data_IF_207709605231
#
_entry.id   IF_207709605231
#
_cell.length_a   1.000
_cell.length_b   1.000
_cell.length_c   1.000
_cell.angle_alpha   90.00
_cell.angle_beta   90.00
_cell.angle_gamma   90.00
#
_symmetry.space_group_name_H-M   'P 1'
#
loop_
_entity.id
_entity.type
_entity.pdbx_description
1 polymer ?
#
# COMPACT_ATOMS: atom_id res chain seq x y z
N UNK A 1 -19.44 9.95 26.12
CA UNK A 1 -20.45 9.32 26.10
C UNK A 1 -21.07 8.67 25.46
N UNK A 2 -21.35 9.21 24.25
CA UNK A 2 -21.79 9.42 22.86
C UNK A 2 -20.43 8.70 21.71
N UNK A 3 -19.58 8.03 21.53
CA UNK A 3 -18.39 7.37 20.96
C UNK A 3 -19.06 5.80 21.26
N UNK A 4 -18.63 5.51 22.82
CA UNK A 4 -19.14 4.46 22.65
C UNK A 4 -20.24 3.40 22.37
N UNK A 5 -21.46 4.85 22.06
CA UNK A 5 -23.00 4.17 22.01
C UNK A 5 -23.25 3.57 20.46
N UNK A 6 -22.04 4.61 19.78
CA UNK A 6 -21.88 4.11 18.16
C UNK A 6 -21.36 3.45 17.77
N UNK A 7 -19.97 2.76 18.28
CA UNK A 7 -19.26 1.72 17.93
C UNK A 7 -20.44 0.70 18.26
N UNK A 8 -20.72 0.24 19.50
CA UNK A 8 -21.58 -0.87 20.13
C UNK A 8 -23.30 -1.07 19.00
N UNK A 9 -24.05 0.14 18.50
CA UNK A 9 -24.66 0.35 17.77
C UNK A 9 -24.49 -0.67 16.19
N UNK A 10 -23.07 0.18 15.90
CA UNK A 10 -22.85 -0.71 14.78
C UNK A 10 -22.42 -2.19 14.90
N UNK A 11 -22.01 -3.06 15.69
CA UNK A 11 -22.06 -4.11 16.48
C UNK A 11 -23.12 -4.92 17.28
N UNK A 12 -24.23 -4.45 17.44
CA UNK A 12 -25.50 -4.92 18.08
C UNK A 12 -26.68 -4.84 17.29
N UNK A 13 -26.36 -4.40 15.87
CA UNK A 13 -27.76 -4.17 15.12
C UNK A 13 -27.93 -5.59 13.98
N UNK A 14 -27.19 -6.63 13.94
CA UNK A 14 -27.12 -7.64 13.08
C UNK A 14 -27.22 -8.79 14.08
N UNK A 15 -28.51 -9.56 13.73
CA UNK A 15 -28.89 -11.19 14.58
C UNK A 15 -28.05 -12.11 14.93
N UNK A 16 -28.21 -12.22 16.57
CA UNK A 16 -27.97 -12.94 17.31
C UNK A 16 -27.33 -14.91 16.94
N UNK A 17 -27.65 -15.29 15.35
CA UNK A 17 -27.43 -16.41 14.90
C UNK A 17 -26.48 -16.11 13.36
N UNK A 18 -25.58 -15.16 13.22
CA UNK A 18 -24.99 -15.29 12.05
C UNK A 18 -23.23 -14.24 12.61
N UNK A 19 -22.91 -14.34 13.48
CA UNK A 19 -21.63 -13.25 13.64
C UNK A 19 -20.61 -13.79 12.40
N UNK A 20 -20.95 -13.47 11.19
CA UNK A 20 -19.85 -12.84 9.84
C UNK A 20 -19.00 -12.08 10.67
N UNK A 21 -17.93 -12.88 11.04
CA UNK A 21 -16.45 -12.11 11.43
C UNK A 21 -16.19 -11.35 10.74
N UNK A 22 -16.69 -10.15 10.86
CA UNK A 22 -16.00 -8.87 10.43
C UNK A 22 -14.98 -8.51 10.37
N UNK A 23 -14.45 -8.39 8.89
CA UNK A 23 -13.12 -8.42 8.71
C UNK A 23 -12.47 -6.96 8.52
N UNK A 24 -11.74 -5.94 8.83
CA UNK A 24 -11.20 -5.18 8.22
C UNK A 24 -10.51 -5.24 6.74
N UNK A 25 -10.82 -3.99 6.29
CA UNK A 25 -10.13 -3.94 5.12
C UNK A 25 -8.78 -3.54 4.58
N UNK A 26 -8.20 -5.08 4.01
CA UNK A 26 -6.73 -4.35 3.92
C UNK A 26 -5.98 -2.93 3.01
N UNK A 27 -7.07 -2.70 2.17
CA UNK A 27 -7.04 -1.40 1.53
C UNK A 27 -6.94 -0.04 2.61
N UNK A 28 -7.50 -0.29 3.65
CA UNK A 28 -7.41 0.75 4.17
C UNK A 28 -5.48 1.11 5.11
N UNK A 29 -5.82 2.24 5.12
CA UNK A 29 -4.04 2.80 5.30
C UNK A 29 -3.07 2.13 6.53
N UNK A 30 -3.76 2.40 7.82
CA UNK A 30 -3.61 2.03 8.81
C UNK A 30 -3.31 -0.07 8.64
N UNK A 31 -4.50 -0.53 8.06
CA UNK A 31 -4.74 -2.17 8.23
C UNK A 31 -3.38 -2.24 7.03
N UNK A 32 -2.65 -1.79 5.84
CA UNK A 32 -1.72 -2.12 5.09
C UNK A 32 -0.61 -1.67 5.82
N UNK A 33 -0.67 -0.82 6.48
CA UNK A 33 0.29 -0.38 7.47
C UNK A 33 0.58 -1.66 8.07
N UNK A 34 0.02 -2.15 8.99
CA UNK A 34 0.10 -3.10 10.36
C UNK A 34 0.87 -4.09 9.01
N UNK A 35 0.01 -4.76 8.20
CA UNK A 35 0.59 -5.66 7.26
C UNK A 35 2.16 -5.38 6.75
N UNK A 36 2.29 -4.55 6.11
CA UNK A 36 3.15 -4.55 5.58
C UNK A 36 4.14 -3.65 5.81
N UNK A 37 4.19 -2.91 6.67
CA UNK A 37 5.27 -1.96 7.47
C UNK A 37 5.43 -2.24 8.79
N UNK A 38 5.54 -3.37 9.27
CA UNK A 38 5.84 -3.95 10.47
C UNK A 38 7.07 -4.63 10.16
N UNK A 39 8.22 -4.65 10.62
CA UNK A 39 9.48 -5.30 10.51
C UNK A 39 9.30 -6.65 10.89
N UNK A 40 8.79 -6.97 11.98
CA UNK A 40 8.04 -8.35 12.04
C UNK A 40 7.58 -9.37 11.21
N UNK A 41 6.66 -8.16 9.73
CA UNK A 41 6.30 -8.93 9.02
C UNK A 41 6.77 -8.29 7.59
N UNK A 42 7.99 -8.33 7.51
CA UNK A 42 8.97 -7.36 6.58
C UNK A 42 8.55 -8.71 5.42
N UNK A 43 8.86 -9.91 5.54
CA UNK A 43 8.61 -11.32 4.53
C UNK A 43 7.49 -11.13 3.63
N UNK A 44 6.13 -10.56 4.31
CA UNK A 44 4.87 -10.07 3.16
C UNK A 44 5.31 -8.80 2.54
N UNK A 45 5.64 -7.72 3.05
CA UNK A 45 6.50 -6.52 2.29
C UNK A 45 7.45 -7.14 0.92
N UNK A 46 8.17 -8.24 1.43
CA UNK A 46 9.30 -8.62 0.00
C UNK A 46 8.20 -9.35 -0.88
N UNK A 47 7.71 -10.15 -0.48
CA UNK A 47 6.42 -10.81 -1.27
C UNK A 47 5.52 -10.37 -2.22
N UNK A 48 5.05 -9.32 -1.46
CA UNK A 48 4.13 -7.82 -2.19
C UNK A 48 5.29 -7.22 -3.50
N UNK A 49 6.41 -6.76 -3.09
CA UNK A 49 7.41 -5.68 -3.89
C UNK A 49 7.80 -7.00 -4.76
N UNK A 50 8.39 -8.39 -4.56
CA UNK A 50 8.65 -9.57 -5.54
C UNK A 50 7.14 -9.76 -6.73
N UNK A 51 6.37 -9.15 -6.35
CA UNK A 51 4.81 -9.47 -7.41
C UNK A 51 5.04 -8.37 -8.60
N UNK A 52 5.52 -7.00 -8.18
CA UNK A 52 4.92 -5.98 -8.63
C UNK A 52 6.27 -5.77 -9.06
N UNK A 53 8.13 -5.96 -8.39
CA UNK A 53 9.21 -5.44 -9.18
C UNK A 53 9.69 -6.67 -9.89
N UNK A 54 10.16 -5.96 -11.16
CA UNK A 54 11.36 -6.77 -12.02
C UNK A 54 12.77 -7.48 -11.38
N UNK A 55 12.86 -6.92 -10.57
CA UNK A 55 14.12 -6.97 -9.58
C UNK A 55 13.92 -7.87 -8.51
N UNK A 56 14.59 -8.62 -8.18
CA UNK A 56 14.36 -10.19 -7.18
C UNK A 56 14.82 -8.96 -6.19
N UNK A 57 13.93 -8.89 -4.86
CA UNK A 57 14.04 -8.27 -3.57
C UNK A 57 14.32 -9.55 -2.92
N UNK A 58 15.04 -9.72 -2.07
CA UNK A 58 15.55 -10.93 -1.32
C UNK A 58 15.66 -10.18 0.41
N UNK A 59 15.49 -8.97 0.78
CA UNK A 59 15.20 -8.31 1.83
C UNK A 59 15.46 -7.01 2.02
N UNK A 60 14.17 -6.07 3.32
CA UNK A 60 14.51 -5.03 3.15
C UNK A 60 14.30 -4.40 4.53
N UNK A 61 14.97 -3.18 4.00
CA UNK A 61 14.80 -2.31 5.90
C UNK A 61 13.54 -2.06 5.75
N UNK A 62 12.88 -1.85 6.67
CA UNK A 62 11.58 -0.63 6.94
C UNK A 62 12.17 0.60 7.45
N UNK A 63 11.92 1.75 6.55
CA UNK A 63 12.06 3.02 7.22
C UNK A 63 11.06 3.15 8.64
N UNK A 64 11.45 3.15 9.19
CA UNK A 64 10.46 3.73 10.58
C UNK A 64 9.64 5.68 10.21
N UNK A 65 8.86 5.21 9.64
CA UNK A 65 7.69 6.35 9.82
C UNK A 65 7.62 7.35 10.93
N UNK A 66 7.52 7.26 12.06
CA UNK A 66 7.48 8.41 12.80
C UNK A 66 8.57 9.40 12.38
N UNK A 67 8.91 10.10 11.20
CA UNK A 67 9.55 11.02 11.53
C UNK A 67 8.61 12.74 10.34
N UNK A 68 7.34 12.07 10.27
CA UNK A 68 6.64 13.15 9.83
C UNK A 68 5.43 13.70 10.30
N UNK A 69 6.14 13.95 12.10
CA UNK A 69 5.15 14.55 13.04
C UNK A 69 5.14 16.23 12.70
N UNK A 70 6.04 16.31 11.53
CA UNK A 70 6.02 17.83 11.08
C UNK A 70 5.27 18.46 9.81
N UNK A 71 4.38 18.89 10.41
CA UNK A 71 3.12 19.29 8.93
C UNK A 71 1.47 18.70 9.39
N UNK A 72 1.06 18.57 10.82
CA UNK A 72 0.22 17.74 10.87
C UNK A 72 -1.57 18.94 10.86
N UNK A 73 -1.10 19.94 10.12
CA UNK A 73 -2.29 20.99 9.76
C UNK A 73 -2.99 20.83 8.19
N UNK A 74 -1.86 20.14 7.38
CA UNK A 74 -2.60 20.93 5.37
C UNK A 74 -2.57 19.55 4.86
N UNK A 75 -1.65 18.21 5.21
CA UNK A 75 -2.20 17.05 4.30
C UNK A 75 -1.81 16.16 5.09
N UNK A 76 -2.88 15.21 5.69
CA UNK A 76 -2.63 14.02 6.07
C UNK A 76 -2.71 12.94 5.01
N UNK A 77 -1.09 12.84 4.50
CA UNK A 77 -0.40 11.74 3.46
C UNK A 77 0.03 11.17 4.36
N UNK A 78 0.17 10.61 5.48
CA UNK A 78 1.01 9.21 5.76
C UNK A 78 1.42 8.49 4.94
N UNK A 79 2.58 8.59 4.17
CA UNK A 79 3.13 7.28 3.98
C UNK A 79 2.68 6.41 4.30
N UNK A 80 2.72 5.18 3.94
CA UNK A 80 1.87 4.17 4.17
C UNK A 80 3.49 2.74 4.43
N UNK A 81 4.31 2.79 3.68
CA UNK A 81 5.43 1.85 4.00
C UNK A 81 6.43 2.51 3.19
N UNK A 82 7.62 3.13 3.60
CA UNK A 82 8.82 3.26 3.04
C UNK A 82 10.00 2.06 3.64
N UNK A 83 11.08 1.72 2.37
CA UNK A 83 11.61 0.78 2.89
C UNK A 83 13.10 0.75 1.86
N UNK A 84 13.96 0.19 1.89
CA UNK A 84 14.83 0.18 1.16
C UNK A 84 15.46 -1.87 1.24
N UNK A 85 15.81 -1.94 -0.06
CA UNK A 85 15.95 -3.40 -0.54
C UNK A 85 17.22 -3.32 -0.35
N UNK A 86 17.69 -4.91 -0.50
CA UNK A 86 18.93 -5.61 -0.12
C UNK A 86 20.10 -5.20 -1.62
N UNK A 87 19.34 -4.79 -2.56
CA UNK A 87 19.72 -4.35 -4.11
C UNK A 87 20.18 -2.57 -3.90
N UNK A 88 19.45 -1.87 -2.36
CA UNK A 88 19.84 -1.02 -2.54
C UNK A 88 18.50 0.33 -2.99
N UNK A 89 17.50 -0.30 -3.80
CA UNK A 89 16.63 0.55 -4.21
C UNK A 89 15.60 0.76 -2.45
N UNK A 90 15.21 2.41 -3.06
CA UNK A 90 14.34 3.62 -2.52
C UNK A 90 12.80 2.58 -2.70
N UNK A 91 12.30 2.22 -1.57
CA UNK A 91 11.02 2.33 -2.28
C UNK A 91 9.82 3.39 -1.34
N UNK A 92 9.42 3.71 -1.91
CA UNK A 92 7.56 4.60 -1.59
C UNK A 92 6.83 3.76 -1.56
N UNK A 93 5.40 3.10 -1.15
CA UNK A 93 4.55 3.08 -0.90
C UNK A 93 3.14 3.15 -0.45
N UNK A 94 2.55 3.96 -1.62
CA UNK A 94 1.35 4.22 -1.11
C UNK A 94 -0.32 4.09 -1.27
N UNK A 95 -0.86 3.78 0.01
CA UNK A 95 -2.36 2.99 -0.38
C UNK A 95 -3.43 4.43 -0.22
N UNK A 96 -4.08 4.78 -1.29
CA UNK A 96 -4.85 5.42 -1.50
C UNK A 96 -6.12 4.95 -1.94
N UNK A 97 -7.24 5.19 -0.99
CA UNK A 97 -9.02 4.88 -1.31
C UNK A 97 -9.87 5.88 -2.23
N UNK A 98 -9.37 6.99 -1.57
CA UNK A 98 -10.26 8.32 -2.13
C UNK A 98 -9.50 9.00 -2.62
N UNK A 99 -10.09 9.59 -4.05
CA UNK A 99 -9.62 10.41 -5.26
C UNK A 99 -9.03 11.73 -4.51
N UNK A 100 -7.84 11.83 -4.85
CA UNK A 100 -7.44 13.16 -4.49
C UNK A 100 -7.09 14.19 -5.85
N UNK A 101 -7.03 15.40 -5.82
CA UNK A 101 -6.34 15.68 -7.29
C UNK A 101 -4.99 15.43 -6.80
N UNK A 102 -4.09 15.78 -7.97
CA UNK A 102 -2.96 15.91 -8.22
C UNK A 102 -1.78 14.53 -7.68
N UNK A 103 -2.53 13.18 -8.31
CA UNK A 103 -2.00 12.17 -7.73
C UNK A 103 -0.34 11.67 -8.44
N UNK A 104 -0.22 12.24 -9.59
CA UNK A 104 0.95 12.05 -10.29
C UNK A 104 2.42 13.18 -9.38
N UNK A 105 1.78 14.47 -9.48
CA UNK A 105 2.57 15.60 -8.75
C UNK A 105 2.49 14.98 -7.09
N UNK A 106 1.64 14.22 -6.44
CA UNK A 106 2.17 14.02 -5.04
C UNK A 106 3.23 12.84 -5.25
N UNK A 107 2.98 12.05 -6.31
CA UNK A 107 4.04 10.87 -6.01
C UNK A 107 5.14 11.28 -6.50
N UNK A 108 5.33 12.16 -7.56
CA UNK A 108 6.63 12.65 -7.73
C UNK A 108 7.39 13.80 -6.53
N UNK A 109 6.52 14.23 -5.71
CA UNK A 109 7.09 15.02 -4.67
C UNK A 109 7.34 14.06 -3.50
N UNK A 110 6.77 13.23 -3.36
CA UNK A 110 7.57 12.07 -2.29
C UNK A 110 8.50 11.25 -2.59
N UNK A 111 8.26 10.80 -3.87
CA UNK A 111 9.48 10.22 -4.61
C UNK A 111 10.73 10.94 -4.32
N UNK A 112 10.46 12.53 -4.49
CA UNK A 112 11.67 13.30 -5.01
C UNK A 112 12.12 13.79 -3.30
N UNK A 113 11.29 13.48 -2.34
CA UNK A 113 11.83 13.65 -0.89
C UNK A 113 12.88 12.39 -0.75
N UNK A 114 12.17 11.32 -1.09
CA UNK A 114 12.81 9.39 -1.09
C UNK A 114 14.30 9.71 -1.20
N UNK A 115 14.31 10.62 -2.36
CA UNK A 115 15.32 10.79 -3.60
C UNK A 115 16.34 11.01 -2.99
N UNK A 116 15.99 12.73 -2.36
CA UNK A 116 16.96 13.89 -1.57
C UNK A 116 17.37 12.94 -0.15
N UNK A 117 16.90 12.46 0.20
CA UNK A 117 17.24 11.66 1.92
C UNK A 117 18.28 10.75 1.42
N UNK A 118 18.79 10.63 0.46
CA UNK A 118 19.71 9.31 0.26
C UNK A 118 21.36 10.00 0.89
N UNK A 119 21.49 11.44 0.34
CA UNK A 119 22.66 11.92 0.41
C UNK A 119 22.55 13.33 1.01
N UNK A 120 23.95 13.80 1.69
CA UNK A 120 24.34 14.50 2.74
C UNK A 120 24.69 15.41 1.39
N UNK A 121 24.77 17.03 2.17
CA UNK A 121 26.05 17.98 1.40
C UNK A 121 27.08 17.83 1.32
N UNK A 122 27.52 17.97 0.52
CA UNK A 122 28.66 17.55 -0.29
C UNK A 122 28.87 16.32 -0.65
N UNK A 123 28.14 15.35 -0.76
CA UNK A 123 28.20 13.84 -1.09
C UNK A 123 28.14 13.34 -2.40
N UNK A 124 28.54 13.05 -3.15
CA UNK A 124 28.53 12.48 -4.45
C UNK A 124 27.20 12.07 -5.07
N UNK A 125 26.44 12.68 -6.17
CA UNK A 125 25.31 11.97 -7.18
C UNK A 125 25.84 10.36 -7.27
N UNK A 126 26.76 10.44 -7.58
CA UNK A 126 27.14 8.47 -7.94
C UNK A 126 26.64 7.50 -6.31
N UNK A 127 25.98 7.95 -5.35
CA UNK A 127 25.45 7.52 -4.09
C UNK A 127 23.85 7.27 -4.68
N UNK A 128 23.53 8.24 -5.16
CA UNK A 128 21.86 8.03 -5.75
C UNK A 128 21.84 6.67 -6.08
N UNK A 129 20.41 6.06 -5.67
CA UNK A 129 20.07 4.74 -6.19
C UNK A 129 18.72 5.13 -6.76
N UNK A 130 18.27 3.95 -7.36
CA UNK A 130 16.85 3.71 -7.89
C UNK A 130 15.87 4.00 -6.77
N UNK A 131 14.86 4.68 -7.01
CA UNK A 131 14.17 5.39 -6.04
C UNK A 131 12.37 5.09 -7.03
N UNK A 132 12.13 3.90 -6.11
CA UNK A 132 11.00 3.63 -6.53
C UNK A 132 9.21 3.99 -6.03
N UNK A 133 8.17 4.49 -6.52
CA UNK A 133 6.99 4.99 -6.07
C UNK A 133 6.36 3.62 -6.45
N UNK A 134 4.84 3.48 -5.55
CA UNK A 134 4.37 2.17 -5.84
C UNK A 134 2.93 3.27 -5.26
N UNK A 135 1.79 3.28 -6.26
CA UNK A 135 0.97 4.15 -6.13
C UNK A 135 -0.10 2.95 -5.82
N UNK A 136 -1.35 2.15 -4.98
CA UNK A 136 -2.08 1.18 -4.65
C UNK A 136 -3.28 2.35 -5.13
N UNK A 137 -4.53 2.59 -5.43
CA UNK A 137 -5.53 3.10 -5.82
C UNK A 137 -6.88 2.38 -5.73
N UNK A 138 -7.85 2.92 -5.18
CA UNK A 138 -8.91 2.26 -5.80
C UNK A 138 -9.75 2.53 -6.67
N UNK A 139 -9.51 3.80 -7.45
CA UNK A 139 -10.45 4.25 -8.43
C UNK A 139 -9.37 4.55 -9.72
N UNK A 140 -10.18 4.81 -10.82
CA UNK A 140 -9.80 4.64 -12.13
C UNK A 140 -8.80 6.76 -12.29
N UNK A 141 -7.65 6.46 -12.80
CA UNK A 141 -6.88 7.59 -12.86
C UNK A 141 -5.79 7.42 -13.93
N UNK A 142 -5.11 6.41 -14.52
CA UNK A 142 -4.34 6.43 -15.54
C UNK A 142 -5.27 5.79 -16.56
N UNK A 143 -5.07 7.09 -18.01
CA UNK A 143 -6.09 6.65 -19.33
C UNK A 143 -5.31 5.48 -20.09
N UNK A 144 -5.61 4.28 -19.27
CA UNK A 144 -5.23 2.82 -19.98
C UNK A 144 -6.23 1.80 -19.40
N UNK A 145 -6.12 0.68 -20.07
CA UNK A 145 -7.29 -0.39 -19.44
C UNK A 145 -6.19 -1.21 -19.05
N UNK A 146 -4.87 -1.03 -18.75
CA UNK A 146 -4.02 -1.99 -18.03
C UNK A 146 -4.20 -1.16 -16.24
N UNK A 147 -4.55 -2.47 -15.30
CA UNK A 147 -4.75 -2.26 -14.03
C UNK A 147 -3.26 -1.54 -13.59
N UNK A 148 -2.06 -1.81 -13.62
CA UNK A 148 -0.93 -1.67 -13.65
C UNK A 148 -0.29 -0.58 -14.67
N UNK A 149 0.35 -0.01 -14.29
CA UNK A 149 1.38 1.38 -15.06
C UNK A 149 2.32 1.29 -14.72
N UNK A 150 3.76 1.34 -15.14
CA UNK A 150 4.45 2.17 -15.10
C UNK A 150 5.41 3.22 -16.03
N UNK A 151 6.36 3.93 -14.96
CA UNK A 151 7.03 4.97 -15.64
C UNK A 151 8.10 5.50 -15.41
N UNK A 152 8.72 5.92 -16.24
CA UNK A 152 10.31 6.61 -16.14
C UNK A 152 10.34 7.92 -17.43
N UNK A 153 11.54 7.71 -16.71
CA UNK A 153 11.95 9.52 -17.62
C UNK A 153 12.25 9.05 -18.75
N UNK A 154 11.76 9.21 -20.05
CA UNK A 154 12.31 9.06 -21.61
C UNK A 154 12.61 10.52 -22.23
N UNK A 155 13.00 9.68 -23.04
CA UNK A 155 13.44 10.98 -24.48
C UNK A 155 11.95 10.74 -24.97
N UNK A 156 11.39 11.93 -26.15
CA UNK A 156 10.06 11.97 -26.21
C UNK A 156 9.43 11.24 -27.74
N UNK A 157 10.73 11.16 -28.70
CA UNK A 157 10.29 10.53 -29.33
C UNK A 157 11.27 8.61 -29.86
N UNK A 158 12.44 8.60 -29.27
CA UNK A 158 12.98 7.33 -29.52
C UNK A 158 12.82 6.83 -28.20
N UNK A 159 12.16 7.28 -27.40
CA UNK A 159 11.60 6.66 -26.11
C UNK A 159 12.68 5.94 -25.60
N UNK A 160 14.40 6.98 -25.43
CA UNK A 160 15.26 6.42 -24.59
C UNK A 160 14.95 6.32 -23.08
N UNK A 161 15.37 5.81 -22.43
CA UNK A 161 15.26 6.01 -20.67
C UNK A 161 16.47 6.87 -20.58
N UNK A 162 16.42 7.69 -20.21
CA UNK A 162 17.52 8.96 -19.59
C UNK A 162 18.42 8.12 -18.60
N UNK A 163 17.59 7.86 -17.63
CA UNK A 163 18.25 6.63 -16.46
C UNK A 163 17.10 5.91 -15.89
N UNK A 164 17.93 4.92 -15.22
CA UNK A 164 16.91 3.75 -14.45
C UNK A 164 16.09 4.47 -13.14
N UNK A 165 16.81 5.35 -12.50
CA UNK A 165 17.10 6.13 -11.11
C UNK A 165 14.94 6.34 -10.67
N UNK A 166 14.37 6.53 -11.45
CA UNK A 166 13.00 7.15 -11.59
C UNK A 166 12.49 5.95 -11.77
N UNK A 167 11.34 4.94 -10.85
CA UNK A 167 10.47 4.40 -11.95
C UNK A 167 8.66 4.73 -10.46
N UNK A 168 8.02 4.57 -11.35
CA UNK A 168 6.70 5.22 -10.68
C UNK A 168 5.00 4.48 -11.14
N UNK A 169 4.89 3.20 -10.60
CA UNK A 169 3.85 2.50 -10.19
C UNK A 169 2.87 2.94 -9.98
N UNK A 170 1.65 2.99 -10.94
CA UNK A 170 0.25 2.52 -10.82
C UNK A 170 -0.15 1.61 -10.98
N UNK A 171 -0.80 1.54 -9.48
CA UNK A 171 -1.63 -0.22 -9.50
C UNK A 171 -3.52 0.25 -9.28
N UNK A 172 -3.95 0.27 -9.91
CA UNK A 172 -5.21 0.56 -10.07
C UNK A 172 -6.24 -0.56 -9.82
N UNK A 173 -6.74 -0.75 -8.40
CA UNK A 173 -7.58 -1.76 -8.23
C UNK A 173 -9.22 -1.63 -8.61
N UNK A 174 -9.28 -0.48 -9.25
CA UNK A 174 -10.73 -0.82 -9.48
C UNK A 174 -11.08 -1.29 -11.35
N UNK A 175 -9.46 -0.94 -11.83
CA UNK A 175 -9.40 -1.85 -13.33
C UNK A 175 -9.20 -3.85 -12.80
N UNK A 176 -8.80 -3.70 -11.80
CA UNK A 176 -9.09 -5.34 -11.43
C UNK A 176 -10.58 -5.79 -12.07
N UNK A 177 -10.92 -6.20 -12.80
CA UNK A 177 -11.85 -6.89 -13.49
C UNK A 177 -11.26 -8.08 -14.19
N UNK A 178 -12.09 -9.38 -14.05
CA UNK A 178 -11.65 -10.10 -14.89
C UNK A 178 -10.06 -10.64 -14.86
N UNK A 179 -9.10 -10.32 -13.96
CA UNK A 179 -7.90 -11.11 -14.16
C UNK A 179 -8.19 -12.04 -12.73
N UNK A 180 -8.37 -13.04 -13.69
CA UNK A 180 -8.23 -14.31 -13.26
C UNK A 180 -6.69 -14.51 -12.56
N UNK A 181 -6.88 -14.80 -11.37
CA UNK A 181 -5.73 -15.04 -10.42
C UNK A 181 -4.72 -15.87 -10.14
N UNK A 182 -4.26 -15.89 -11.52
CA UNK A 182 -3.12 -16.80 -12.44
C UNK A 182 -1.79 -16.12 -11.99
N UNK A 183 -1.27 -15.14 -11.57
CA UNK A 183 -0.33 -14.59 -11.27
C UNK A 183 -0.53 -13.74 -9.55
N UNK A 184 0.76 -13.53 -8.97
CA UNK A 184 0.97 -13.15 -7.66
C UNK A 184 0.49 -11.68 -7.58
N UNK A 185 0.94 -11.08 -8.43
CA UNK A 185 0.28 -9.70 -8.58
C UNK A 185 -1.13 -9.93 -8.26
N UNK A 186 -1.81 -10.29 -9.39
CA UNK A 186 -3.35 -9.95 -9.69
C UNK A 186 -3.81 -10.75 -8.08
N UNK A 187 -2.93 -11.71 -7.55
CA UNK A 187 -3.94 -12.55 -6.31
C UNK A 187 -3.51 -11.33 -4.73
N UNK A 188 -2.37 -11.03 -4.96
CA UNK A 188 -2.08 -9.44 -3.89
C UNK A 188 -3.01 -8.26 -3.76
N UNK A 189 -3.28 -7.84 -5.22
CA UNK A 189 -4.16 -6.58 -5.54
C UNK A 189 -5.17 -7.16 -5.36
N UNK A 190 -6.14 -8.44 -5.35
CA UNK A 190 -7.54 -8.97 -4.68
C UNK A 190 -7.61 -9.29 -3.48
N UNK A 191 -6.50 -9.71 -2.61
CA UNK A 191 -6.30 -9.44 -1.45
C UNK A 191 -6.56 -7.75 -0.59
N UNK A 192 -5.47 -7.01 -1.54
CA UNK A 192 -5.23 -5.76 -0.83
C UNK A 192 -6.92 -5.08 -0.83
N UNK A 193 -7.33 -5.14 -2.11
CA UNK A 193 -8.92 -4.87 -2.50
C UNK A 193 -9.99 -5.20 -1.60
N UNK A 194 -9.95 -6.01 -1.36
CA UNK A 194 -10.70 -7.27 -0.08
C UNK A 194 -12.41 -7.14 -0.45
N UNK A 195 -13.04 -6.99 -1.67
CA UNK A 195 -13.52 -6.69 -1.62
C UNK A 195 -14.91 -8.04 -1.31
N UNK A 196 -14.26 -8.96 -0.61
CA UNK A 196 -15.28 -9.71 -0.02
C UNK A 196 -14.44 -10.76 0.82
N UNK A 197 -14.67 -11.19 1.78
CA UNK A 197 -14.17 -12.47 2.56
C UNK A 197 -13.49 -13.27 1.64
N UNK A 198 -14.56 -13.70 0.57
CA UNK A 198 -14.59 -15.36 -0.34
C UNK A 198 -13.49 -15.25 -0.84
N UNK A 199 -13.29 -13.84 -1.69
CA UNK A 199 -12.23 -13.49 -2.71
C UNK A 199 -11.04 -13.37 -1.73
N UNK A 200 -10.74 -12.84 -0.60
CA UNK A 200 -9.51 -12.81 0.51
C UNK A 200 -9.17 -14.14 1.07
N UNK A 201 -10.03 -15.20 1.10
CA UNK A 201 -9.96 -16.64 0.94
C UNK A 201 -9.57 -17.41 0.09
N UNK A 202 -10.27 -16.79 -0.77
CA UNK A 202 -9.54 -17.76 -2.37
C UNK A 202 -8.10 -17.53 -2.28
N UNK A 203 -7.38 -16.17 -2.40
CA UNK A 203 -6.03 -15.86 -2.68
C UNK A 203 -5.46 -16.34 -1.49
N UNK A 204 -5.89 -16.91 -0.33
CA UNK A 204 -5.11 -17.06 1.16
C UNK A 204 -4.94 -18.77 0.64
N UNK A 205 -5.59 -19.30 -0.05
CA UNK A 205 -5.93 -20.65 -0.14
C UNK A 205 -4.56 -21.07 -1.31
N UNK A 206 -4.55 -20.20 -2.04
CA UNK A 206 -3.38 -20.22 -3.65
C UNK A 206 -2.19 -20.01 -3.23
N UNK A 207 -2.03 -18.90 -2.53
CA UNK A 207 -0.72 -18.22 -1.52
C UNK A 207 -0.61 -18.24 -0.19
N UNK A 208 0.75 -18.73 0.14
CA UNK A 208 1.08 -18.74 1.59
C UNK A 208 1.09 -17.23 2.36
N UNK A 209 1.88 -16.42 1.47
CA UNK A 209 2.22 -15.29 1.75
C UNK A 209 1.06 -14.40 2.33
N UNK A 210 -0.15 -14.74 1.54
CA UNK A 210 -1.55 -14.17 1.33
C UNK A 210 -2.53 -14.87 2.80
N UNK A 211 -1.99 -16.08 2.96
CA UNK A 211 -2.55 -16.81 4.18
C UNK A 211 -2.27 -16.11 5.39
N UNK A 212 -0.62 -16.17 5.27
CA UNK A 212 -0.25 -15.41 6.53
C UNK A 212 -0.39 -13.64 7.02
N UNK A 213 -0.87 -12.99 5.61
CA UNK A 213 -1.66 -11.82 5.68
C UNK A 213 -2.83 -12.16 6.18
N UNK A 214 -3.35 -12.90 5.74
CA UNK A 214 -5.21 -12.93 6.32
C UNK A 214 -4.96 -13.34 7.84
N UNK A 215 -4.15 -14.14 7.85
CA UNK A 215 -3.75 -14.25 9.36
C UNK A 215 -3.46 -13.28 10.80
N UNK A 216 -3.14 -12.23 10.24
CA UNK A 216 -2.63 -11.26 10.86
C UNK A 216 -3.93 -10.47 10.60
N UNK A 217 -4.57 -9.83 9.74
CA UNK A 217 -5.82 -9.64 9.28
C UNK A 217 -6.71 -9.87 10.38
N UNK A 218 -7.13 -11.35 10.26
CA UNK A 218 -8.33 -11.90 11.23
C UNK A 218 -7.80 -11.29 12.38
N UNK A 219 -6.39 -11.52 13.01
CA UNK A 219 -6.32 -11.68 14.53
C UNK A 219 -6.35 -9.90 14.36
N UNK A 220 -6.18 -8.56 13.82
CA UNK A 220 -6.28 -7.59 14.07
C UNK A 220 -7.88 -6.93 13.58
N UNK A 221 -8.83 -7.67 12.98
CA UNK A 221 -10.20 -7.50 13.13
C UNK A 221 -10.54 -8.37 14.59
N UNK A 222 -10.34 -9.41 15.38
CA UNK A 222 -10.43 -9.36 16.46
C UNK A 222 -10.41 -8.14 17.85
N UNK A 223 -9.05 -7.46 17.23
CA UNK A 223 -8.65 -6.55 18.39
C UNK A 223 -9.49 -5.21 18.19
N UNK A 224 -10.09 -4.62 19.39
CA UNK A 224 -11.12 -3.96 19.83
C UNK A 224 -10.89 -2.37 19.73
N UNK A 225 -9.25 -2.28 19.87
CA UNK A 225 -8.58 -0.92 19.85
C UNK A 225 -8.48 -0.46 18.29
N UNK A 226 -7.70 -1.65 17.66
CA UNK A 226 -8.06 -1.81 15.93
C UNK A 226 -8.93 -1.83 15.35
N UNK A 227 -10.17 -2.11 16.00
CA UNK A 227 -11.26 -1.70 15.15
C UNK A 227 -11.22 -0.76 15.52
N UNK A 228 -11.51 0.50 16.55
CA UNK A 228 -11.69 1.05 16.99
C UNK A 228 -11.13 2.60 15.83
N UNK A 229 -10.00 2.13 15.64
CA UNK A 229 -8.30 3.38 15.05
C UNK A 229 -9.17 3.15 13.63
N UNK A 230 -9.35 1.73 13.12
CA UNK A 230 -10.10 1.81 11.63
C UNK A 230 -11.01 2.52 11.42
N UNK A 231 -12.20 2.43 12.28
CA UNK A 231 -13.62 3.07 12.47
C UNK A 231 -13.58 4.97 12.42
N UNK A 232 -12.15 5.11 13.11
CA UNK A 232 -12.08 6.98 13.37
C UNK A 232 -11.31 6.77 12.30
N UNK A 233 -10.81 6.51 11.20
CA UNK A 233 -10.12 6.76 10.03
C UNK A 233 -11.08 6.83 8.82
N UNK A 234 -11.99 5.67 9.16
CA UNK A 234 -12.80 6.00 7.96
C UNK A 234 -13.82 7.08 8.18
N UNK A 235 -14.33 7.44 9.15
CA UNK A 235 -15.15 8.56 9.53
C UNK A 235 -14.33 9.77 9.47
N UNK A 236 -12.95 9.78 9.80
CA UNK A 236 -12.21 10.62 9.48
C UNK A 236 -11.81 11.26 7.78
N UNK A 237 -12.36 10.56 7.28
CA UNK A 237 -12.28 10.37 5.63
C UNK A 237 -13.42 10.93 4.46
N UNK A 238 -14.25 11.09 5.50
CA UNK A 238 -15.92 11.08 4.86
C UNK A 238 -16.32 12.59 5.03
#
# INVERSE_FOLDING_TARGET
MHYNSVIENYFVRENSDKYEEFLLKPKNDFVFKKIFGDAKNKDLLIALLNSILSDKVNDVTILNSELLKENIEDKKSVLDVRAVTDIGHHIDIEIQVLRTVSMPERSLYYWSKLYIEQIAVGESYKKLKKTIAINIVDYDYINTSKYHNIFHIMEDETKLKLTEVLEIHFIELSKLRNVNNMDKLSQWMNFIKGDSKEVILEMAKVNSDIEKAYDILRTMSQDREARALYLSREIGSS
#
